data_IF_389855135405
#
_entry.id   IF_389855135405
#
_cell.length_a   1.000
_cell.length_b   1.000
_cell.length_c   1.000
_cell.angle_alpha   90.00
_cell.angle_beta   90.00
_cell.angle_gamma   90.00
#
_symmetry.space_group_name_H-M   'P 1'
#
loop_
_entity.id
_entity.type
_entity.pdbx_description
1 polymer ?
#
# COMPACT_ATOMS: atom_id res chain seq x y z
N UNK A 1 3.32 3.86 13.67
CA UNK A 1 2.43 3.56 12.42
C UNK A 1 1.44 2.62 13.15
N UNK A 2 -0.09 2.57 12.21
CA UNK A 2 -1.07 2.14 12.27
C UNK A 2 -1.46 1.37 10.70
N UNK A 3 -1.42 -0.22 11.16
CA UNK A 3 -1.66 -0.50 10.46
C UNK A 3 -1.66 -2.39 10.86
N UNK A 4 -1.87 -3.57 9.64
CA UNK A 4 -2.18 -5.04 10.23
C UNK A 4 -0.64 -5.53 9.25
N UNK A 5 -0.02 -6.78 10.18
CA UNK A 5 0.98 -7.44 9.64
C UNK A 5 0.81 -8.29 8.03
N UNK A 6 -0.82 -8.71 7.58
CA UNK A 6 -1.45 -8.78 6.97
C UNK A 6 -1.47 -7.61 5.22
N UNK A 7 -1.40 -6.58 5.64
CA UNK A 7 -1.18 -5.89 4.49
C UNK A 7 -0.32 -5.91 3.75
N UNK A 8 0.04 -5.59 2.60
CA UNK A 8 1.04 -5.63 1.74
C UNK A 8 1.43 -4.11 1.92
N UNK A 9 0.41 -3.21 2.05
CA UNK A 9 1.07 -1.95 2.26
C UNK A 9 1.75 -1.15 3.43
N UNK A 10 1.47 -1.91 4.34
CA UNK A 10 1.95 -1.59 5.60
C UNK A 10 3.12 -2.62 5.26
N UNK A 11 3.28 -3.49 5.08
CA UNK A 11 4.72 -4.23 4.91
C UNK A 11 5.35 -3.78 3.98
N UNK A 12 5.32 -2.83 2.81
CA UNK A 12 6.34 -2.28 1.83
C UNK A 12 7.12 -0.54 3.22
N UNK A 13 6.10 -0.49 4.03
CA UNK A 13 6.33 1.09 4.29
C UNK A 13 7.48 0.62 5.60
N UNK A 14 7.21 -0.81 6.85
CA UNK A 14 7.60 -0.99 7.15
C UNK A 14 9.07 -1.82 6.82
N UNK A 15 9.33 -2.38 5.65
CA UNK A 15 11.10 -2.55 4.96
C UNK A 15 11.82 -1.27 4.58
N UNK A 16 10.80 -0.06 4.04
CA UNK A 16 11.58 0.75 3.90
C UNK A 16 11.72 1.44 5.26
N UNK A 17 11.18 1.44 5.88
CA UNK A 17 11.99 2.18 7.35
C UNK A 17 13.25 1.15 8.01
N UNK A 18 13.17 -0.42 7.87
CA UNK A 18 14.61 -1.06 8.15
C UNK A 18 15.34 -0.72 7.45
N UNK A 19 15.25 -0.76 6.14
CA UNK A 19 16.20 0.10 5.19
C UNK A 19 17.06 1.14 5.13
N UNK A 20 16.31 2.12 5.97
CA UNK A 20 16.20 3.58 6.26
C UNK A 20 17.00 3.44 7.70
N UNK A 21 17.20 2.38 8.25
CA UNK A 21 17.57 2.25 9.97
C UNK A 21 16.86 3.05 10.60
N UNK A 22 15.09 3.18 10.23
CA UNK A 22 14.40 3.66 11.17
C UNK A 22 13.49 2.80 12.16
N UNK A 23 13.43 3.02 13.19
CA UNK A 23 12.48 2.60 14.10
C UNK A 23 11.30 2.99 13.87
N UNK A 24 9.89 1.78 13.89
CA UNK A 24 9.01 2.35 13.01
C UNK A 24 7.74 1.26 14.28
N UNK A 25 7.57 1.47 15.19
CA UNK A 25 6.65 1.24 15.63
C UNK A 25 5.26 0.59 15.27
N UNK A 26 4.68 -0.46 15.44
CA UNK A 26 3.66 -0.88 14.57
C UNK A 26 2.41 -0.94 15.97
N UNK A 27 1.38 -0.33 15.63
CA UNK A 27 0.12 -0.22 16.39
C UNK A 27 -0.92 -0.99 15.41
N UNK A 28 -1.35 -2.05 15.75
CA UNK A 28 -1.93 -3.24 15.34
C UNK A 28 -3.35 -2.34 15.26
N UNK A 29 -3.99 -2.32 13.78
CA UNK A 29 -4.83 -1.62 13.24
C UNK A 29 -6.57 -2.26 12.63
N UNK A 30 -7.44 -2.35 13.16
CA UNK A 30 -8.61 -2.98 12.40
C UNK A 30 -9.15 -2.63 11.22
N UNK A 31 -9.19 -2.85 10.21
CA UNK A 31 -9.72 -3.03 9.34
C UNK A 31 -10.78 -3.84 8.64
N UNK A 32 -12.18 -3.42 8.82
CA UNK A 32 -12.76 -3.90 7.70
C UNK A 32 -12.90 -4.23 6.89
N UNK A 33 -12.48 -6.11 6.40
CA UNK A 33 -11.78 -6.51 4.97
C UNK A 33 -13.49 -6.67 3.86
N UNK A 34 -14.96 -6.46 4.70
CA UNK A 34 -15.87 -6.49 4.09
C UNK A 34 -16.77 -5.22 4.99
N UNK A 35 -17.75 -4.79 4.04
CA UNK A 35 -18.61 -3.98 4.76
C UNK A 35 -19.26 -4.54 5.90
N UNK A 36 -19.51 -3.52 6.64
CA UNK A 36 -19.49 -2.62 6.83
C UNK A 36 -18.62 -1.73 7.30
N UNK A 37 -18.05 -0.67 6.62
CA UNK A 37 -17.12 0.21 7.20
C UNK A 37 -17.98 1.27 8.02
N UNK A 38 -18.65 0.82 9.19
CA UNK A 38 -19.21 1.03 10.27
C UNK A 38 -18.91 0.63 11.66
N UNK A 39 -18.30 0.98 12.59
CA UNK A 39 -17.77 0.82 14.02
C UNK A 39 -16.88 1.36 14.23
N UNK A 40 -16.57 0.97 16.11
CA UNK A 40 -15.40 1.95 16.59
C UNK A 40 -14.19 1.89 16.14
N UNK A 41 -13.59 0.68 15.93
CA UNK A 41 -12.04 0.64 14.86
C UNK A 41 -12.26 1.21 13.86
N UNK A 42 -13.72 1.37 12.71
CA UNK A 42 -13.22 2.46 11.45
C UNK A 42 -13.80 3.49 12.01
N UNK A 43 -14.39 4.14 13.24
CA UNK A 43 -14.38 5.23 13.35
C UNK A 43 -12.77 6.05 14.01
N UNK A 44 -12.22 5.41 14.83
CA UNK A 44 -10.70 5.32 14.91
C UNK A 44 -9.90 6.00 14.26
N UNK A 45 -10.05 4.62 12.97
CA UNK A 45 -9.06 4.55 11.81
C UNK A 45 -9.55 6.14 10.87
N UNK A 46 -10.82 6.45 10.66
CA UNK A 46 -11.41 7.25 10.24
C UNK A 46 -11.22 8.97 10.77
N UNK A 47 -10.72 8.79 12.09
CA UNK A 47 -10.55 10.26 12.62
C UNK A 47 -8.90 10.13 12.31
N UNK A 48 -7.91 9.44 11.81
CA UNK A 48 -6.67 9.58 11.37
C UNK A 48 -6.70 9.92 9.66
N UNK A 49 -7.37 8.94 9.24
CA UNK A 49 -7.43 8.64 7.92
C UNK A 49 -8.83 8.85 7.41
N UNK A 50 -9.45 9.63 6.59
CA UNK A 50 -10.58 9.60 6.08
C UNK A 50 -11.15 8.61 5.39
N UNK A 51 -10.62 8.15 4.42
CA UNK A 51 -10.76 6.85 3.39
C UNK A 51 -10.61 5.59 4.32
N UNK A 52 -10.47 5.67 5.39
CA UNK A 52 -10.77 4.03 6.46
C UNK A 52 -9.13 3.22 5.93
N UNK A 53 -8.27 3.81 5.12
CA UNK A 53 -7.18 2.91 4.83
C UNK A 53 -6.14 2.89 5.58
N UNK A 54 -5.22 1.73 5.82
CA UNK A 54 -4.16 1.56 6.30
C UNK A 54 -3.25 1.17 5.48
N UNK A 55 -1.82 1.84 5.37
CA UNK A 55 -1.16 2.48 7.07
C UNK A 55 -1.62 3.45 6.72
N UNK A 56 -1.13 3.87 8.13
CA UNK A 56 -1.26 5.68 8.82
C UNK A 56 -0.03 6.10 9.89
N UNK A 57 0.52 7.17 9.26
CA UNK A 57 1.75 7.14 9.99
C UNK A 57 1.07 8.66 10.98
N UNK A 58 1.49 8.47 12.07
CA UNK A 58 0.87 9.62 13.31
C UNK A 58 2.08 10.36 13.21
N UNK A 59 1.76 11.23 14.39
CA UNK A 59 3.13 12.06 15.24
C UNK A 59 4.09 12.79 14.21
N UNK A 60 3.47 13.71 12.66
CA UNK A 60 4.11 14.44 12.10
C UNK A 60 3.67 15.79 11.96
N UNK A 61 4.28 16.58 11.77
CA UNK A 61 4.00 18.09 12.92
C UNK A 61 2.59 18.71 11.60
N UNK A 62 2.70 18.11 10.30
CA UNK A 62 1.61 18.55 9.22
C UNK A 62 0.14 17.68 9.80
N UNK A 63 0.11 16.58 10.62
CA UNK A 63 -0.99 15.71 10.65
C UNK A 63 -0.93 14.51 10.37
N UNK A 64 -1.56 13.34 10.39
CA UNK A 64 -1.23 12.08 9.94
C UNK A 64 -1.09 12.06 8.40
N UNK A 65 -0.30 10.92 7.71
CA UNK A 65 0.15 10.65 6.74
C UNK A 65 -0.89 9.12 6.29
N UNK A 66 -0.65 9.39 5.01
CA UNK A 66 -1.61 8.39 3.93
C UNK A 66 -1.28 9.10 2.53
N UNK A 67 -1.30 7.64 2.00
CA UNK A 67 -1.31 6.68 1.59
C UNK A 67 0.21 6.17 1.94
N UNK A 68 0.54 4.63 1.86
CA UNK A 68 1.35 4.08 2.12
C UNK A 68 3.19 4.38 0.81
N UNK A 69 2.69 4.85 0.10
CA UNK A 69 3.58 5.69 -0.88
C UNK A 69 3.97 6.98 -0.29
N UNK A 70 3.55 8.35 0.14
CA UNK A 70 3.74 9.18 0.64
C UNK A 70 4.30 9.00 1.92
N UNK A 71 3.72 7.74 2.95
CA UNK A 71 4.75 7.88 3.78
C UNK A 71 6.00 7.08 3.49
N UNK A 72 5.98 6.05 2.13
CA UNK A 72 7.57 5.53 2.18
C UNK A 72 8.33 7.08 1.68
N UNK A 73 7.86 7.98 0.95
CA UNK A 73 8.52 8.97 0.32
C UNK A 73 8.95 10.53 1.66
N UNK A 74 8.20 9.92 2.59
CA UNK A 74 8.37 10.68 3.78
C UNK A 74 9.62 10.22 4.32
N UNK A 75 9.36 8.66 5.10
CA UNK A 75 10.90 8.21 5.75
C UNK A 75 11.88 7.89 4.92
N UNK A 76 11.98 7.81 3.52
CA UNK A 76 12.99 7.49 2.72
C UNK A 76 13.97 9.07 3.27
N UNK A 77 13.29 10.31 3.14
CA UNK A 77 13.59 11.38 3.77
C UNK A 77 14.60 11.60 4.92
N UNK A 78 14.00 10.86 6.03
CA UNK A 78 14.43 11.27 7.15
C UNK A 78 15.71 9.83 7.45
N UNK A 79 15.72 8.56 6.53
CA UNK A 79 16.59 7.83 7.07
C UNK A 79 17.97 8.56 7.01
N UNK A 80 19.00 8.07 7.80
CA UNK A 80 20.28 7.66 7.08
C UNK A 80 20.77 7.29 5.94
N UNK A 81 22.32 7.69 5.59
CA UNK A 81 22.45 6.91 3.85
C UNK A 81 21.88 7.17 2.51
N UNK A 82 22.25 6.18 1.46
CA UNK A 82 21.60 6.96 0.15
C UNK A 82 20.03 6.34 0.11
N UNK A 83 19.41 7.34 -0.63
CA UNK A 83 17.83 7.64 -0.84
C UNK A 83 17.46 6.26 -1.58
N UNK A 84 16.81 5.84 -1.18
CA UNK A 84 16.14 4.29 -1.99
C UNK A 84 14.95 5.08 -2.90
N UNK A 85 14.38 6.14 -3.09
CA UNK A 85 13.68 7.02 -3.88
C UNK A 85 14.59 8.24 -4.33
N UNK A 86 15.36 8.46 -5.89
CA UNK A 86 16.43 9.47 -6.30
C UNK A 86 15.99 10.64 -5.98
N UNK A 87 16.21 11.89 -6.39
CA UNK A 87 15.91 13.23 -6.29
C UNK A 87 15.99 13.45 -8.14
N UNK A 88 15.79 14.43 -8.31
CA UNK A 88 15.43 15.15 -9.83
C UNK A 88 14.69 13.86 -10.40
N UNK A 89 14.79 14.10 -11.32
CA UNK A 89 14.38 12.94 -13.09
C UNK A 89 14.71 11.83 -13.12
N UNK A 90 15.93 11.39 -12.02
CA UNK A 90 16.43 9.75 -11.39
C UNK A 90 14.99 9.39 -11.12
N UNK A 91 14.55 10.51 -10.27
CA UNK A 91 12.82 9.36 -9.58
C UNK A 91 11.95 8.88 -10.46
N UNK A 92 12.23 9.40 -11.43
CA UNK A 92 10.64 8.79 -12.15
C UNK A 92 10.46 7.49 -12.47
N UNK A 93 11.69 6.86 -12.86
CA UNK A 93 11.60 5.18 -13.47
C UNK A 93 11.28 4.76 -12.23
N UNK A 94 11.57 5.04 -10.82
CA UNK A 94 11.53 4.08 -9.75
C UNK A 94 9.72 4.63 -9.04
N UNK A 95 9.48 5.93 -8.77
CA UNK A 95 7.66 6.35 -8.98
C UNK A 95 7.35 5.53 -9.65
N UNK A 96 7.55 5.12 -10.60
CA UNK A 96 6.71 4.55 -12.17
C UNK A 96 6.88 3.10 -11.77
N UNK A 97 7.78 2.26 -11.42
CA UNK A 97 8.02 0.80 -10.70
C UNK A 97 7.18 0.88 -9.38
N UNK A 98 7.25 1.74 -8.38
CA UNK A 98 6.59 1.90 -7.50
C UNK A 98 4.74 2.30 -7.51
N UNK A 99 4.42 2.62 -8.98
CA UNK A 99 3.01 3.05 -9.11
C UNK A 99 2.28 0.86 -9.53
N UNK A 100 3.53 0.87 -10.47
CA UNK A 100 2.90 -0.22 -11.04
C UNK A 100 2.55 -1.81 -9.83
N UNK A 101 3.18 -1.48 -9.30
CA UNK A 101 3.89 -2.77 -7.94
C UNK A 101 2.46 -2.40 -7.20
N UNK A 102 1.96 -0.95 -6.79
CA UNK A 102 0.87 -0.64 -5.73
C UNK A 102 -0.14 -1.07 -6.53
N UNK A 103 -0.35 -0.47 -7.95
CA UNK A 103 -1.71 -0.83 -8.84
C UNK A 103 -2.02 -2.87 -9.22
N UNK A 104 -0.96 -3.21 -8.98
CA UNK A 104 -0.85 -4.85 -9.28
C UNK A 104 -1.40 -5.07 -7.69
N UNK A 105 -0.73 -5.05 -6.62
CA UNK A 105 -1.17 -5.03 -5.27
C UNK A 105 -2.50 -4.71 -5.21
N UNK A 106 -3.26 -3.95 -5.22
CA UNK A 106 -4.73 -3.47 -5.11
C UNK A 106 -5.51 -4.16 -6.39
N UNK A 107 -5.18 -5.00 -7.39
CA UNK A 107 -6.17 -5.30 -8.25
C UNK A 107 -5.89 -7.24 -7.19
N UNK A 108 -5.05 -7.73 -6.64
CA UNK A 108 -5.04 -8.34 -6.13
C UNK A 108 -5.75 -8.51 -4.80
N UNK A 109 -6.04 -7.24 -4.34
CA UNK A 109 -6.89 -7.46 -3.10
C UNK A 109 -8.04 -7.48 -3.19
N UNK A 110 -8.74 -6.45 -4.75
CA UNK A 110 -9.74 -6.48 -5.05
C UNK A 110 -10.91 -7.91 -5.49
N UNK A 111 -9.50 -8.92 -6.52
CA UNK A 111 -10.05 -10.25 -6.64
C UNK A 111 -10.12 -10.85 -5.05
N UNK A 112 -9.45 -10.93 -4.02
CA UNK A 112 -9.76 -11.15 -3.04
C UNK A 112 -11.02 -11.05 -2.12
N UNK A 113 -11.38 -9.76 -2.09
CA UNK A 113 -12.67 -8.88 -1.58
C UNK A 113 -14.01 -9.67 -2.77
N UNK A 114 -13.46 -9.64 -3.45
CA UNK A 114 -14.78 -9.75 -4.38
C UNK A 114 -15.22 -11.51 -4.10
N UNK A 115 -14.15 -12.28 -3.93
CA UNK A 115 -13.95 -13.91 -3.83
C UNK A 115 -14.60 -14.39 -2.31
N UNK A 116 -14.88 -12.96 -1.28
CA UNK A 116 -15.73 -13.64 -0.26
C UNK A 116 -16.72 -12.80 -0.10
N UNK A 117 -17.19 -11.74 -1.38
CA UNK A 117 -18.98 -11.71 -0.88
C UNK A 117 -19.76 -12.84 -1.27
N UNK A 118 -20.86 -12.94 -0.92
CA UNK A 118 -21.96 -14.40 -1.23
C UNK A 118 -21.83 -14.31 -2.58
N UNK A 119 -21.85 -15.89 -2.97
CA UNK A 119 -21.25 -16.45 -3.81
C UNK A 119 -22.50 -15.66 -5.61
N UNK A 120 -23.73 -15.64 -4.83
CA UNK A 120 -24.44 -14.91 -5.95
C UNK A 120 -24.27 -13.42 -6.05
N UNK A 121 -23.65 -13.27 -5.49
CA UNK A 121 -23.17 -11.14 -5.39
C UNK A 121 -21.75 -11.07 -6.09
N UNK A 122 -20.84 -12.33 -6.45
CA UNK A 122 -19.70 -12.03 -7.13
C UNK A 122 -20.01 -11.86 -8.36
N UNK A 123 -18.93 -11.06 -8.89
CA UNK A 123 -18.66 -10.62 -10.28
C UNK A 123 -17.47 -11.46 -11.02
N UNK A 124 -17.83 -12.45 -11.77
CA UNK A 124 -16.71 -13.44 -12.39
C UNK A 124 -15.97 -12.35 -13.29
N UNK A 125 -16.42 -11.69 -14.04
CA UNK A 125 -15.78 -10.91 -15.10
C UNK A 125 -15.07 -9.39 -14.56
N UNK A 126 -15.60 -8.71 -13.50
CA UNK A 126 -14.42 -8.24 -12.55
C UNK A 126 -13.33 -8.75 -12.06
N UNK A 127 -13.25 -9.97 -11.74
CA UNK A 127 -12.62 -10.61 -10.98
C UNK A 127 -11.32 -11.20 -12.11
N UNK A 128 -11.74 -11.05 -13.48
CA UNK A 128 -11.34 -11.73 -14.86
C UNK A 128 -10.29 -10.10 -14.92
N UNK A 129 -11.35 -9.27 -15.21
CA UNK A 129 -10.64 -7.91 -15.03
C UNK A 129 -8.90 -7.50 -14.41
N UNK A 130 -9.77 -7.77 -13.29
CA UNK A 130 -8.48 -7.99 -12.28
C UNK A 130 -7.07 -8.46 -12.71
N UNK A 131 -7.66 -10.04 -12.68
CA UNK A 131 -6.71 -10.79 -13.01
C UNK A 131 -5.78 -10.54 -14.38
N UNK A 132 -6.09 -9.49 -15.33
CA UNK A 132 -6.21 -9.38 -16.22
C UNK A 132 -4.37 -8.14 -16.10
N UNK A 133 -5.21 -7.23 -15.16
CA UNK A 133 -4.31 -6.14 -14.44
C UNK A 133 -2.89 -6.93 -13.96
N UNK A 134 -3.28 -7.91 -13.48
CA UNK A 134 -2.31 -8.74 -12.20
C UNK A 134 -1.25 -9.21 -13.42
N UNK A 135 -1.49 -9.95 -14.27
CA UNK A 135 -0.80 -10.63 -15.43
C UNK A 135 0.31 -9.45 -16.25
N UNK A 136 -0.65 -8.41 -16.73
CA UNK A 136 -0.47 -7.46 -17.64
C UNK A 136 0.98 -6.80 -16.45
N UNK A 137 1.06 -6.33 -15.60
CA UNK A 137 1.96 -5.80 -14.57
C UNK A 137 3.28 -6.80 -14.22
N UNK A 138 3.06 -7.73 -14.32
CA UNK A 138 4.03 -9.20 -14.17
C UNK A 138 4.41 -8.77 -15.49
N UNK A 139 3.98 -9.17 -16.57
CA UNK A 139 4.72 -8.99 -18.10
C UNK A 139 5.74 -7.97 -17.75
N UNK A 140 5.09 -6.55 -17.40
CA UNK A 140 6.00 -5.95 -17.77
C UNK A 140 6.72 -5.45 -16.73
N UNK A 141 7.00 -6.05 -15.74
CA UNK A 141 8.36 -6.39 -14.56
C UNK A 141 9.05 -6.81 -15.27
N UNK A 142 8.61 -8.31 -15.98
CA UNK A 142 9.37 -9.43 -16.48
C UNK A 142 10.52 -8.85 -17.75
N UNK A 143 9.82 -7.79 -18.05
CA UNK A 143 10.43 -7.26 -19.62
C UNK A 143 11.39 -5.88 -18.89
N UNK A 144 10.97 -5.58 -17.69
CA UNK A 144 12.10 -4.69 -17.30
C UNK A 144 12.86 -5.28 -16.29
N UNK A 145 12.91 -6.26 -15.77
CA UNK A 145 14.15 -7.40 -15.22
C UNK A 145 15.29 -8.17 -16.19
N UNK A 146 14.36 -7.91 -17.24
CA UNK A 146 15.70 -8.60 -18.42
C UNK A 146 16.41 -7.71 -19.38
N UNK A 147 15.90 -6.19 -18.67
CA UNK A 147 17.03 -5.20 -19.07
C UNK A 147 17.70 -4.28 -18.13
N UNK A 148 17.70 -5.06 -16.83
CA UNK A 148 18.97 -4.90 -16.13
C UNK A 148 19.79 -5.61 -15.87
#
# INVERSE_FOLDING_TARGET
MHGTLLSPFTRKVRVLAAERGLDLPLVAAEVGTHVPLAGPAQDALSALNPLIKIPVLIGVAGGPLYDAAVICAFLDALGPGPRLIPTGVARWPVLRLQALADGMVEAALLCRFEARRPPAQQDPDWIAAQQRRLRQGLDALEAEAAAL
#
